data_IF_393936625277
#
_entry.id   IF_393936625277
#
_cell.length_a   1.000
_cell.length_b   1.000
_cell.length_c   1.000
_cell.angle_alpha   90.00
_cell.angle_beta   90.00
_cell.angle_gamma   90.00
#
_symmetry.space_group_name_H-M   'P 1'
#
loop_
_entity.id
_entity.type
_entity.pdbx_description
1 polymer ?
#
# COMPACT_ATOMS: atom_id res chain seq x y z
N UNK A 1 2.74 -10.30 8.85
CA UNK A 1 2.35 -9.20 9.59
C UNK A 1 3.58 -7.82 9.15
N UNK A 2 3.49 -7.08 8.96
CA UNK A 2 4.70 -5.76 8.83
C UNK A 2 4.92 -5.30 10.19
N UNK A 3 6.30 -5.22 10.52
CA UNK A 3 6.83 -4.53 12.09
C UNK A 3 7.70 -3.46 11.66
N UNK A 4 6.79 -2.37 11.75
CA UNK A 4 7.49 -0.74 11.76
C UNK A 4 8.05 -0.58 12.99
N UNK A 5 8.88 0.43 13.50
CA UNK A 5 9.15 1.33 14.66
C UNK A 5 8.52 0.08 16.14
N UNK A 6 8.67 -0.62 15.59
CA UNK A 6 7.59 -1.70 17.01
C UNK A 6 6.35 -2.05 16.91
N UNK A 7 5.75 -1.43 15.65
CA UNK A 7 4.46 -1.83 15.79
C UNK A 7 4.50 -2.57 15.19
N UNK A 8 3.22 -3.70 14.95
CA UNK A 8 2.55 -4.53 14.01
C UNK A 8 1.50 -3.98 13.19
N UNK A 9 1.82 -4.01 12.00
CA UNK A 9 0.47 -3.42 11.34
C UNK A 9 0.03 -4.89 10.05
N UNK A 10 -0.83 -4.60 10.11
CA UNK A 10 -1.84 -5.78 9.21
C UNK A 10 -1.70 -5.46 8.21
N UNK A 11 -1.45 -6.15 6.91
CA UNK A 11 -1.15 -5.71 5.32
C UNK A 11 -2.61 -5.62 4.63
N UNK A 12 -3.73 -6.46 5.38
CA UNK A 12 -5.00 -6.28 4.65
C UNK A 12 -5.95 -5.33 5.07
N UNK A 13 -5.88 -4.72 6.41
CA UNK A 13 -6.10 -3.51 6.92
C UNK A 13 -5.89 -1.95 5.85
N UNK A 14 -4.73 -2.44 5.71
CA UNK A 14 -4.15 -0.81 5.04
C UNK A 14 -4.76 -1.68 3.11
N UNK A 15 -4.41 -2.54 2.92
CA UNK A 15 -5.17 -2.85 1.46
C UNK A 15 -6.70 -1.89 1.38
N UNK A 16 -7.82 -2.55 2.19
CA UNK A 16 -9.20 -2.46 2.68
C UNK A 16 -9.05 -1.12 2.55
N UNK A 17 -8.37 -0.29 3.08
CA UNK A 17 -8.95 1.73 3.68
C UNK A 17 -8.54 2.18 2.31
N UNK A 18 -7.42 1.58 1.24
CA UNK A 18 -6.57 2.69 0.26
C UNK A 18 -8.15 2.16 -0.91
N UNK A 19 -8.40 0.73 -0.95
CA UNK A 19 -9.35 0.32 -1.67
C UNK A 19 -10.74 1.12 -2.22
N UNK A 20 -10.70 1.78 -0.45
CA UNK A 20 -11.87 2.65 -0.46
C UNK A 20 -11.98 3.86 -1.72
N UNK A 21 -10.38 3.96 -2.00
CA UNK A 21 -10.53 5.22 -3.00
C UNK A 21 -11.31 4.93 -4.07
N UNK A 22 -12.24 5.90 -4.93
CA UNK A 22 -12.48 5.64 -6.10
C UNK A 22 -11.61 5.23 -7.07
N UNK A 23 -10.33 6.00 -7.24
CA UNK A 23 -9.60 5.68 -8.47
C UNK A 23 -8.92 4.51 -7.98
N UNK A 24 -8.80 3.81 -7.38
CA UNK A 24 -7.56 2.88 -6.74
C UNK A 24 -8.71 1.48 -7.28
N UNK A 25 -7.84 0.83 -8.99
CA UNK A 25 -8.28 -0.52 -9.09
C UNK A 25 -8.66 -1.90 -7.85
N UNK A 26 -6.55 -1.93 -8.01
CA UNK A 26 -6.22 -2.78 -6.98
C UNK A 26 -4.87 -1.84 -6.03
N UNK A 27 -4.71 -2.70 -4.74
CA UNK A 27 -3.87 -2.22 -3.97
C UNK A 27 -2.98 -3.83 -3.64
N UNK A 28 -1.83 -3.59 -3.18
CA UNK A 28 -1.26 -4.91 -2.35
C UNK A 28 -0.33 -4.40 -1.56
N UNK A 29 -0.29 -4.55 -0.12
CA UNK A 29 0.78 -4.20 0.69
C UNK A 29 1.24 -4.57 0.95
N UNK A 30 2.47 -4.69 1.29
CA UNK A 30 3.71 -5.73 1.52
C UNK A 30 4.57 -4.94 2.86
N UNK A 31 5.76 -5.16 3.23
CA UNK A 31 6.97 -5.12 3.93
C UNK A 31 8.09 -4.30 3.08
N UNK A 32 8.95 -3.50 3.03
CA UNK A 32 9.91 -3.12 2.96
C UNK A 32 10.74 -2.92 4.08
N UNK A 33 12.52 -3.08 3.38
CA UNK A 33 13.43 -2.93 4.13
C UNK A 33 13.73 -1.87 4.93
N UNK A 34 13.63 -1.35 5.85
CA UNK A 34 14.28 -0.04 6.63
C UNK A 34 15.44 -0.15 7.36
N UNK A 35 16.56 0.87 7.16
CA UNK A 35 17.68 1.17 8.22
C UNK A 35 16.79 0.96 9.50
N UNK A 36 16.33 2.18 9.88
CA UNK A 36 15.73 2.76 10.92
C UNK A 36 14.33 2.15 12.07
N UNK A 37 13.66 1.51 10.99
CA UNK A 37 12.60 0.90 11.26
C UNK A 37 12.37 -0.84 11.31
N UNK A 38 13.69 -1.52 11.20
CA UNK A 38 13.20 -2.59 10.46
C UNK A 38 12.48 -2.49 9.19
N UNK A 39 10.90 -2.67 9.03
CA UNK A 39 10.39 -2.40 8.00
C UNK A 39 9.49 -1.45 8.05
N UNK A 40 8.76 -0.88 6.65
CA UNK A 40 7.80 -0.01 6.44
C UNK A 40 6.83 -0.77 5.79
N UNK A 41 6.02 0.08 5.52
CA UNK A 41 4.71 -0.26 4.30
C UNK A 41 4.69 0.23 3.37
N UNK A 42 4.67 -0.61 2.70
CA UNK A 42 4.99 -0.31 0.86
C UNK A 42 3.42 -0.78 0.35
N UNK A 43 2.59 0.40 -0.85
CA UNK A 43 1.31 -0.10 -1.00
C UNK A 43 2.05 0.09 -2.91
N UNK A 44 1.67 -1.57 -3.31
CA UNK A 44 1.62 -1.50 -4.68
C UNK A 44 0.25 -0.65 -4.98
N UNK A 45 -0.04 -0.59 -6.46
CA UNK A 45 -1.07 0.41 -6.76
C UNK A 45 -1.43 0.44 -7.99
N UNK A 46 -2.74 0.03 -8.41
CA UNK A 46 -3.29 -0.33 -9.77
C UNK A 46 -4.45 0.95 -9.75
N UNK A 47 -3.81 1.82 -10.62
CA UNK A 47 -4.98 3.04 -10.53
C UNK A 47 -6.21 2.94 -11.64
N UNK A 48 -7.30 3.59 -11.69
CA UNK A 48 -8.20 3.18 -12.80
C UNK A 48 -7.76 3.25 -14.37
N UNK A 49 -8.48 3.05 -15.12
CA UNK A 49 -7.37 3.49 -16.63
C UNK A 49 -8.17 5.57 -16.31
N UNK A 50 -7.33 6.08 -16.70
CA UNK A 50 -7.39 7.74 -17.00
C UNK A 50 -6.74 8.37 -15.91
N UNK A 51 -6.84 8.07 -14.78
CA UNK A 51 -5.74 8.61 -13.36
C UNK A 51 -4.56 8.37 -13.71
N UNK A 52 -3.79 9.51 -13.27
CA UNK A 52 -2.39 9.62 -13.74
C UNK A 52 -1.74 9.25 -12.05
N UNK A 53 -0.96 8.30 -12.25
CA UNK A 53 -0.11 8.52 -10.68
C UNK A 53 0.81 9.51 -10.88
N UNK A 54 0.64 10.59 -10.14
CA UNK A 54 1.78 11.65 -9.80
C UNK A 54 2.14 11.55 -7.92
N UNK A 55 2.80 12.51 -7.63
CA UNK A 55 3.61 12.53 -6.19
C UNK A 55 2.32 12.98 -4.96
N UNK A 56 1.76 13.79 -5.58
CA UNK A 56 0.56 14.27 -5.11
C UNK A 56 -0.44 13.02 -4.66
N UNK A 57 -0.61 12.43 -5.68
CA UNK A 57 -1.81 11.25 -5.48
C UNK A 57 -1.11 10.70 -4.49
N UNK A 58 0.10 10.12 -4.37
CA UNK A 58 0.93 9.08 -3.38
C UNK A 58 0.56 10.09 -2.12
N UNK A 59 0.69 11.68 -2.00
CA UNK A 59 0.75 12.06 -0.65
C UNK A 59 -0.55 11.97 -0.21
N UNK A 60 -1.92 12.14 -1.15
CA UNK A 60 -3.19 11.98 -0.59
C UNK A 60 -3.45 10.68 -0.28
N UNK A 61 -2.67 9.69 -0.67
CA UNK A 61 -3.23 7.77 -0.21
C UNK A 61 -2.71 7.82 1.09
N UNK A 62 -1.44 8.57 1.38
CA UNK A 62 -0.69 8.57 2.31
C UNK A 62 -1.57 9.45 3.69
N UNK A 63 -2.00 10.57 3.45
CA UNK A 63 -2.86 11.16 4.68
C UNK A 63 -4.06 10.11 4.44
N UNK A 64 -4.84 9.88 3.54
CA UNK A 64 -5.59 9.24 3.75
C UNK A 64 -6.07 7.98 4.46
N UNK A 65 -4.72 6.98 4.52
CA UNK A 65 -4.33 5.86 5.78
C UNK A 65 -4.12 6.65 7.02
N UNK A 66 -3.68 7.66 7.05
CA UNK A 66 -3.60 8.41 8.51
C UNK A 66 -4.91 8.62 9.03
N UNK A 67 -5.65 9.46 8.63
CA UNK A 67 -6.96 9.75 8.71
C UNK A 67 -7.99 8.54 9.52
N UNK A 68 -7.77 7.29 8.19
CA UNK A 68 -8.94 6.10 8.80
C UNK A 68 -8.44 4.88 9.40
N UNK A 69 -6.68 4.73 9.69
CA UNK A 69 -6.20 4.44 10.49
C UNK A 69 -5.65 4.72 11.56
N UNK A 70 -4.21 4.51 11.66
CA UNK A 70 -3.45 5.36 12.57
C UNK A 70 -2.19 6.48 11.88
N UNK A 71 -1.45 7.47 12.41
CA UNK A 71 -0.54 8.18 11.51
C UNK A 71 0.86 7.26 11.43
N UNK A 72 0.89 5.94 12.57
CA UNK A 72 1.92 4.92 11.91
C UNK A 72 1.60 3.97 11.11
N UNK A 73 0.86 3.84 10.53
CA UNK A 73 0.00 2.55 9.65
C UNK A 73 -0.27 2.96 8.31
N UNK A 74 0.06 4.02 8.00
CA UNK A 74 0.29 4.72 6.16
C UNK A 74 1.77 3.94 5.84
N UNK A 75 1.46 3.87 4.46
CA UNK A 75 2.66 3.26 3.35
C UNK A 75 3.20 4.43 3.34
N UNK A 76 4.95 4.26 3.94
CA UNK A 76 5.69 4.94 3.89
C UNK A 76 6.23 5.32 2.11
N UNK A 77 6.04 4.15 1.80
CA UNK A 77 6.53 3.74 0.29
C UNK A 77 5.46 3.53 -0.78
N UNK A 78 4.84 4.51 -1.88
CA UNK A 78 3.63 4.17 -2.73
C UNK A 78 4.57 3.79 -4.02
N UNK A 79 3.84 2.88 -4.75
CA UNK A 79 4.79 2.44 -5.70
C UNK A 79 3.26 2.51 -7.26
N UNK A 80 2.80 3.15 -8.19
CA UNK A 80 1.92 2.92 -8.99
C UNK A 80 1.97 2.02 -10.12
N UNK A 81 1.92 0.97 -10.66
CA UNK A 81 2.19 -0.15 -11.43
C UNK A 81 0.69 -0.66 -12.13
N UNK A 82 0.90 -0.71 -13.51
CA UNK A 82 0.02 -1.18 -14.39
C UNK A 82 -0.77 -2.46 -14.05
N UNK A 83 -0.12 -3.87 -13.32
CA UNK A 83 -0.62 -4.81 -12.35
C UNK A 83 0.19 -5.37 -11.22
N UNK A 84 -0.56 -5.90 -10.81
CA UNK A 84 -0.14 -6.63 -9.88
C UNK A 84 0.05 -8.42 -9.84
N UNK A 85 1.55 -8.86 -9.13
CA UNK A 85 1.82 -10.03 -9.46
C UNK A 85 0.79 -10.93 -8.84
N UNK A 86 0.09 -12.16 -9.23
CA UNK A 86 -1.33 -13.03 -8.99
C UNK A 86 -0.89 -13.86 -9.15
N UNK A 87 -1.36 -15.40 -8.26
CA UNK A 87 -1.42 -16.23 -8.51
C UNK A 87 -2.35 -17.03 -9.69
N UNK A 88 -2.51 -18.33 -10.14
CA UNK A 88 -3.24 -18.83 -10.68
C UNK A 88 -5.01 -17.96 -10.04
N UNK A 89 -4.58 -18.33 -9.23
CA UNK A 89 -6.17 -18.30 -8.65
C UNK A 89 -6.83 -16.74 -8.60
N UNK A 90 -5.91 -16.05 -8.56
CA UNK A 90 -6.28 -14.70 -8.09
C UNK A 90 -5.63 -13.80 -7.39
N UNK A 91 -4.86 -14.62 -6.19
CA UNK A 91 -4.59 -14.05 -4.89
C UNK A 91 -3.21 -13.21 -5.51
N UNK A 92 -3.28 -12.03 -4.62
CA UNK A 92 -1.72 -11.31 -4.64
C UNK A 92 -0.41 -11.95 -4.12
N UNK A 93 0.41 -12.27 -4.91
CA UNK A 93 1.87 -12.50 -4.48
C UNK A 93 2.37 -11.28 -3.59
N UNK A 94 2.37 -11.63 -2.62
CA UNK A 94 3.27 -10.29 -1.72
C UNK A 94 4.53 -10.15 -1.80
N UNK A 95 5.23 -11.17 -1.68
CA UNK A 95 6.36 -11.26 -2.14
C UNK A 95 7.29 -11.25 -2.94
N UNK A 96 6.20 -10.47 -4.12
CA UNK A 96 6.75 -9.91 -5.53
C UNK A 96 6.54 -8.36 -5.44
N UNK A 97 5.74 -8.20 -4.95
CA UNK A 97 5.79 -6.36 -4.46
C UNK A 97 6.42 -5.74 -4.45
#
# INVERSE_FOLDING_TARGET
MIKSSGYRIGPFEIESTIMELPYVLECGVSAAPDEVRGQVVKASIVLVKGTEGTDALKKEIQDYVKKRTAPYKYPRIVEFKESLPKTVSGKIIRKKL
#
